data_IF_197766937552
#
_entry.id   IF_197766937552
#
_cell.length_a   1.000
_cell.length_b   1.000
_cell.length_c   1.000
_cell.angle_alpha   90.00
_cell.angle_beta   90.00
_cell.angle_gamma   90.00
#
_symmetry.space_group_name_H-M   'P 1'
#
loop_
_entity.id
_entity.type
_entity.pdbx_description
1 polymer ?
#
# COMPACT_ATOMS: atom_id res chain seq x y z
N UNK A 1 3.32 14.26 11.42
CA UNK A 1 1.83 14.35 11.31
C UNK A 1 1.16 13.82 10.26
N UNK A 2 0.59 12.79 10.43
CA UNK A 2 0.73 11.58 9.22
C UNK A 2 -0.38 12.64 8.27
N UNK A 3 0.01 12.54 6.96
CA UNK A 3 -1.22 13.20 5.98
C UNK A 3 -1.54 12.19 4.58
N UNK A 4 -2.70 11.59 4.97
CA UNK A 4 -3.69 10.95 4.28
C UNK A 4 -3.69 11.50 2.41
N UNK A 5 -3.60 12.66 2.36
CA UNK A 5 -3.74 12.88 0.98
C UNK A 5 -2.25 12.51 0.32
N UNK A 6 -0.97 13.26 0.87
CA UNK A 6 0.45 12.70 0.51
C UNK A 6 0.68 11.35 0.32
N UNK A 7 -0.05 10.32 1.56
CA UNK A 7 0.15 9.18 1.11
C UNK A 7 -0.51 8.51 0.24
N UNK A 8 -1.78 9.33 -0.48
CA UNK A 8 -2.43 8.69 -1.29
C UNK A 8 -1.72 8.95 -2.98
N UNK A 9 -1.40 9.95 -3.13
CA UNK A 9 -0.80 10.75 -3.66
C UNK A 9 0.61 9.50 -4.27
N UNK A 10 1.33 9.20 -3.14
CA UNK A 10 2.63 8.29 -3.56
C UNK A 10 1.87 6.84 -3.78
N UNK A 11 1.22 6.64 -3.13
CA UNK A 11 0.41 5.25 -3.68
C UNK A 11 0.28 5.02 -4.81
N UNK A 12 -0.65 6.28 -5.07
CA UNK A 12 -0.66 6.33 -6.85
C UNK A 12 0.61 6.09 -8.04
N UNK A 13 1.29 6.82 -7.51
CA UNK A 13 2.62 7.03 -8.62
C UNK A 13 3.14 6.17 -8.45
N UNK A 14 3.97 5.32 -6.89
CA UNK A 14 4.15 4.14 -7.37
C UNK A 14 3.72 2.71 -7.75
N UNK A 15 2.06 2.93 -8.20
CA UNK A 15 1.39 1.75 -8.06
C UNK A 15 1.84 1.87 -9.94
N UNK A 16 1.83 3.37 -10.41
CA UNK A 16 2.00 3.38 -11.76
C UNK A 16 2.80 3.12 -12.53
N UNK A 17 4.16 3.76 -11.36
CA UNK A 17 5.30 2.91 -11.84
C UNK A 17 5.57 1.49 -12.07
N UNK A 18 5.19 0.93 -10.74
CA UNK A 18 5.59 -0.65 -10.72
C UNK A 18 4.78 -1.34 -11.87
N UNK A 19 3.34 -0.43 -12.53
CA UNK A 19 2.48 -0.99 -13.59
C UNK A 19 3.38 -1.20 -14.36
N UNK A 20 3.96 0.21 -14.61
CA UNK A 20 4.94 0.19 -16.35
C UNK A 20 5.84 -0.90 -16.16
N UNK A 21 6.85 -0.74 -14.99
CA UNK A 21 7.82 -1.67 -14.57
C UNK A 21 7.56 -3.19 -15.16
N UNK A 22 6.64 -3.71 -14.36
CA UNK A 22 6.68 -5.39 -13.94
C UNK A 22 4.45 -5.87 -14.60
N UNK A 23 3.80 -4.71 -15.16
CA UNK A 23 2.99 -4.89 -15.99
C UNK A 23 3.33 -6.19 -16.81
N UNK A 24 4.34 -5.90 -17.83
CA UNK A 24 4.48 -6.85 -19.06
C UNK A 24 5.02 -7.71 -18.95
N UNK A 25 5.79 -7.70 -17.55
CA UNK A 25 6.74 -8.95 -17.20
C UNK A 25 5.26 -10.30 -16.45
N UNK A 26 4.74 -9.74 -15.70
CA UNK A 26 3.44 -10.51 -15.59
C UNK A 26 2.32 -10.85 -16.78
N UNK A 27 2.29 -9.88 -17.62
CA UNK A 27 1.75 -10.58 -19.07
C UNK A 27 2.47 -11.68 -19.41
N UNK A 28 4.29 -11.67 -19.27
CA UNK A 28 4.31 -12.39 -20.41
C UNK A 28 4.39 -14.10 -19.07
N UNK A 29 5.17 -14.08 -17.73
CA UNK A 29 5.53 -14.90 -16.87
C UNK A 29 4.04 -15.34 -15.75
N UNK A 30 2.80 -14.85 -15.93
CA UNK A 30 1.87 -15.09 -15.29
C UNK A 30 2.20 -15.53 -14.19
N UNK A 31 3.27 -14.78 -12.90
CA UNK A 31 3.68 -15.29 -12.20
C UNK A 31 2.62 -14.23 -10.50
N UNK A 32 2.06 -15.20 -9.47
CA UNK A 32 1.98 -15.00 -8.64
C UNK A 32 2.26 -13.89 -7.36
N UNK A 33 3.72 -14.18 -7.70
CA UNK A 33 4.78 -13.99 -7.21
C UNK A 33 4.55 -12.48 -7.09
N UNK A 34 4.82 -12.24 -8.82
CA UNK A 34 4.68 -10.77 -9.16
C UNK A 34 3.52 -9.78 -9.43
N UNK A 35 2.37 -10.54 -9.23
CA UNK A 35 1.18 -9.91 -9.23
C UNK A 35 1.28 -9.48 -7.92
N UNK A 36 1.42 -10.20 -6.64
CA UNK A 36 2.08 -9.53 -5.03
C UNK A 36 2.49 -8.59 -5.02
N UNK A 37 3.77 -8.21 -5.75
CA UNK A 37 4.43 -7.41 -5.38
C UNK A 37 3.87 -6.00 -6.41
N UNK A 38 3.10 -6.26 -7.28
CA UNK A 38 2.12 -5.00 -7.90
C UNK A 38 1.38 -4.82 -6.99
N UNK A 39 1.02 -5.36 -6.58
CA UNK A 39 -0.47 -5.20 -5.54
C UNK A 39 0.02 -4.65 -3.88
N UNK A 40 1.27 -4.98 -3.12
CA UNK A 40 1.66 -4.72 -2.18
C UNK A 40 2.84 -3.86 -2.27
N UNK A 41 3.41 -3.89 -3.22
CA UNK A 41 4.96 -2.92 -3.01
C UNK A 41 5.00 -1.40 -3.27
N UNK A 42 3.73 -0.95 -3.87
CA UNK A 42 3.50 0.37 -3.99
C UNK A 42 3.06 0.73 -2.41
N UNK A 43 2.59 0.02 -1.95
CA UNK A 43 2.01 0.14 -0.29
C UNK A 43 3.01 0.33 0.81
N UNK A 44 3.85 -1.01 0.15
CA UNK A 44 4.84 -0.94 1.00
C UNK A 44 6.21 0.38 0.91
N UNK A 45 6.04 0.73 -0.06
CA UNK A 45 6.99 1.94 -0.34
C UNK A 45 6.42 3.10 0.56
N UNK A 46 5.03 3.34 -0.05
CA UNK A 46 4.37 5.06 0.61
C UNK A 46 4.14 4.77 1.66
N UNK A 47 4.66 3.78 2.56
CA UNK A 47 4.44 3.49 4.30
C UNK A 47 5.86 3.30 4.57
N UNK A 48 6.66 2.87 4.19
CA UNK A 48 7.99 3.28 4.35
C UNK A 48 8.77 4.23 4.45
N UNK A 49 7.94 5.33 2.84
CA UNK A 49 8.53 6.97 3.01
C UNK A 49 7.43 7.44 4.38
N UNK A 50 6.36 7.33 4.61
CA UNK A 50 5.55 8.22 5.45
C UNK A 50 6.49 8.06 7.48
N UNK A 51 6.73 6.38 7.22
CA UNK A 51 7.82 6.05 8.56
C UNK A 51 9.04 7.38 8.60
N UNK A 52 9.81 7.18 7.63
CA UNK A 52 10.53 7.81 7.80
C UNK A 52 10.47 9.53 7.74
N UNK A 53 9.47 10.00 7.21
CA UNK A 53 8.94 11.67 7.12
C UNK A 53 8.73 11.72 8.87
N UNK A 54 7.79 10.62 9.62
CA UNK A 54 7.63 10.85 10.52
C UNK A 54 8.87 11.38 11.58
N UNK A 55 9.74 10.36 11.26
CA UNK A 55 11.07 10.02 12.39
C UNK A 55 12.04 11.91 12.36
N UNK A 56 11.69 12.02 10.62
CA UNK A 56 12.63 13.18 10.68
C UNK A 56 12.14 14.10 11.36
N UNK A 57 10.70 14.46 11.41
CA UNK A 57 10.18 15.79 11.86
C UNK A 57 10.02 15.15 13.67
N UNK A 58 9.95 14.00 14.10
CA UNK A 58 9.58 13.82 15.89
C UNK A 58 11.10 13.51 16.25
N UNK A 59 11.93 13.67 15.76
CA UNK A 59 13.43 12.81 16.76
C UNK A 59 13.48 12.11 17.60
N UNK A 60 12.03 11.21 17.91
CA UNK A 60 11.90 10.17 18.75
C UNK A 60 11.38 9.31 18.11
N UNK A 61 11.37 7.89 18.45
CA UNK A 61 10.64 6.58 18.09
C UNK A 61 9.19 6.93 18.70
N UNK A 62 8.23 7.03 17.62
CA UNK A 62 6.95 7.41 17.54
C UNK A 62 6.29 6.05 18.76
N UNK A 63 5.12 6.41 19.60
CA UNK A 63 4.64 5.48 20.31
C UNK A 63 3.74 4.46 19.80
N UNK A 64 4.11 2.87 19.92
CA UNK A 64 3.26 1.93 19.46
C UNK A 64 1.58 2.59 19.08
N UNK A 65 0.93 2.95 20.35
CA UNK A 65 -0.21 3.23 19.74
C UNK A 65 -0.46 3.85 18.62
N UNK A 66 0.45 5.08 18.52
CA UNK A 66 0.72 5.70 16.95
C UNK A 66 0.62 5.17 15.46
N UNK A 67 1.32 4.32 16.06
CA UNK A 67 1.72 3.07 14.57
C UNK A 67 1.13 2.29 14.41
N UNK A 68 -0.25 2.07 15.58
CA UNK A 68 -1.64 0.96 14.82
C UNK A 68 -2.55 2.23 14.31
N UNK A 69 -2.21 3.43 14.99
CA UNK A 69 -3.28 4.53 14.32
C UNK A 69 -3.10 4.31 12.95
N UNK A 70 -1.88 5.27 12.64
CA UNK A 70 -1.20 4.83 11.57
C UNK A 70 -1.44 4.13 10.26
N UNK A 71 -0.79 2.84 10.75
CA UNK A 71 -0.90 1.62 9.82
C UNK A 71 -3.00 1.42 9.82
N UNK A 72 -3.62 2.09 10.57
CA UNK A 72 -5.38 1.69 10.06
C UNK A 72 -5.79 3.18 9.38
N UNK A 73 -5.30 3.89 9.00
CA UNK A 73 -5.45 4.87 8.80
C UNK A 73 -5.15 4.56 7.45
N UNK A 74 -3.56 4.11 7.12
CA UNK A 74 -3.34 3.76 6.01
C UNK A 74 -4.14 2.87 5.10
N UNK A 75 -4.50 1.56 5.76
CA UNK A 75 -5.47 0.39 5.25
C UNK A 75 -6.77 1.10 4.75
N UNK A 76 -7.11 1.86 5.52
CA UNK A 76 -8.74 2.69 4.83
C UNK A 76 -8.59 3.38 3.55
N UNK A 77 -7.06 4.26 3.40
CA UNK A 77 -6.86 4.77 2.26
C UNK A 77 -6.04 4.13 1.09
N UNK A 78 -6.27 2.72 1.36
CA UNK A 78 -5.41 1.32 0.54
C UNK A 78 -6.87 0.78 0.45
N UNK A 79 -8.09 0.61 0.62
CA UNK A 79 -9.44 0.08 0.78
C UNK A 79 -10.03 0.62 -0.28
N UNK A 80 -9.78 1.97 -0.21
CA UNK A 80 -9.88 3.17 -1.17
C UNK A 80 -10.11 3.37 -2.42
N UNK A 81 -8.33 2.82 -2.51
CA UNK A 81 -7.17 2.99 -3.57
C UNK A 81 -8.15 1.83 -4.62
N UNK A 82 -8.05 0.54 -3.71
CA UNK A 82 -8.75 -1.02 -4.37
C UNK A 82 -9.94 -1.27 -5.23
N UNK A 83 -10.94 0.10 -4.31
CA UNK A 83 -12.44 0.15 -4.80
C UNK A 83 -12.39 1.05 -5.94
N UNK A 84 -12.13 1.93 -6.04
CA UNK A 84 -11.38 3.14 -7.18
C UNK A 84 -10.94 2.15 -8.15
N UNK A 85 -9.65 1.42 -8.14
CA UNK A 85 -9.24 0.68 -9.16
C UNK A 85 -9.42 -0.04 -9.76
N UNK A 86 -10.08 -0.90 -9.15
CA UNK A 86 -11.38 -2.16 -9.12
C UNK A 86 -12.71 -1.21 -9.92
N UNK A 87 -13.40 -0.28 -9.87
CA UNK A 87 -14.05 0.01 -10.82
C UNK A 87 -13.61 0.81 -11.70
N UNK A 88 -12.77 1.04 -12.05
CA UNK A 88 -11.83 1.52 -13.26
C UNK A 88 -11.43 0.71 -14.32
N UNK A 89 -11.28 -0.57 -13.77
CA UNK A 89 -10.57 -1.74 -14.39
C UNK A 89 -12.17 -2.18 -15.23
N UNK A 90 -12.78 -2.52 -14.02
CA UNK A 90 -14.45 -2.82 -14.36
C UNK A 90 -15.27 -2.06 -15.54
N UNK A 91 -14.70 -0.55 -15.26
CA UNK A 91 -15.53 0.05 -16.64
C UNK A 91 -14.05 -0.11 -17.79
N UNK A 92 -13.08 -0.73 -18.10
CA UNK A 92 -12.27 -0.73 -18.83
C UNK A 92 -12.05 -1.70 -20.05
N UNK A 93 -12.20 -2.80 -19.08
CA UNK A 93 -12.54 -3.94 -19.34
C UNK A 93 -13.67 -5.29 -18.74
N UNK A 94 -14.41 -5.47 -20.26
CA UNK A 94 -15.41 -5.75 -20.44
C UNK A 94 -15.25 -7.72 -19.55
N UNK A 95 -14.24 -8.10 -19.74
CA UNK A 95 -14.32 -9.35 -18.94
C UNK A 95 -14.03 -9.26 -17.56
N UNK A 96 -13.41 -8.59 -17.15
CA UNK A 96 -13.61 -7.98 -15.57
C UNK A 96 -14.76 -7.45 -15.14
N UNK A 97 -16.03 -7.03 -15.65
CA UNK A 97 -17.37 -6.40 -15.52
C UNK A 97 -18.44 -7.49 -15.45
N UNK A 98 -17.63 -8.63 -16.06
CA UNK A 98 -18.80 -9.78 -16.45
C UNK A 98 -18.36 -10.81 -15.28
N UNK A 99 -17.31 -10.79 -14.72
CA UNK A 99 -16.67 -11.47 -14.06
C UNK A 99 -17.70 -11.15 -12.46
N UNK A 100 -17.27 -9.56 -12.19
CA UNK A 100 -18.05 -9.26 -11.21
C UNK A 100 -19.48 -9.27 -10.96
N UNK A 101 -20.12 -9.04 -11.99
CA UNK A 101 -21.41 -9.15 -11.87
C UNK A 101 -21.95 -10.77 -12.08
N UNK A 102 -21.52 -11.69 -12.44
CA UNK A 102 -21.37 -13.16 -11.74
C UNK A 102 -21.31 -13.60 -10.56
N UNK A 103 -19.73 -12.63 -9.64
CA UNK A 103 -19.57 -13.06 -8.56
C UNK A 103 -20.57 -12.91 -7.40
N UNK A 104 -20.65 -13.72 -6.24
CA UNK A 104 -21.50 -13.49 -5.41
C UNK A 104 -20.63 -12.13 -4.34
N UNK A 105 -21.65 -10.98 -4.24
CA UNK A 105 -21.13 -10.13 -3.09
C UNK A 105 -20.50 -10.50 -2.09
N UNK A 106 -20.85 -11.05 -1.45
CA UNK A 106 -20.17 -12.16 -0.11
C UNK A 106 -18.66 -12.35 -0.84
N UNK A 107 -18.50 -12.64 -1.70
CA UNK A 107 -17.13 -13.71 -2.19
C UNK A 107 -16.29 -12.08 -2.55
N UNK A 108 -16.91 -11.09 -3.19
CA UNK A 108 -16.24 -9.52 -3.21
C UNK A 108 -16.29 -8.56 -1.62
N UNK A 109 -16.86 -8.64 -1.13
CA UNK A 109 -16.42 -8.38 0.32
C UNK A 109 -15.53 -9.32 0.93
N UNK A 110 -15.30 -10.22 0.79
CA UNK A 110 -14.31 -11.41 1.53
C UNK A 110 -13.01 -11.19 1.02
N UNK A 111 -12.63 -11.03 -0.38
CA UNK A 111 -11.40 -10.77 -1.16
C UNK A 111 -11.01 -9.25 -0.81
N UNK A 112 -12.09 -8.37 -0.55
CA UNK A 112 -11.46 -6.80 -0.15
C UNK A 112 -11.26 -6.86 0.86
N UNK A 113 -11.68 -7.72 2.16
CA UNK A 113 -11.55 -7.79 3.27
C UNK A 113 -10.03 -8.40 3.89
N UNK A 114 -9.77 -9.08 2.64
CA UNK A 114 -8.69 -10.27 3.08
C UNK A 114 -7.60 -9.54 2.38
N UNK A 115 -7.13 -8.61 1.20
CA UNK A 115 -6.44 -7.45 0.89
C UNK A 115 -6.29 -6.58 2.12
N UNK A 116 -7.61 -5.94 2.36
CA UNK A 116 -6.92 -4.86 3.54
C UNK A 116 -6.04 -5.63 4.52
N UNK A 117 -6.45 -6.50 5.09
CA UNK A 117 -6.27 -6.99 6.11
C UNK A 117 -4.57 -7.38 6.28
N UNK A 118 -4.12 -8.18 4.97
CA UNK A 118 -2.81 -7.97 4.19
C UNK A 118 -2.03 -6.82 4.22
N UNK A 119 -2.94 -5.69 3.55
CA UNK A 119 -2.36 -4.29 3.42
C UNK A 119 -1.73 -3.60 4.56
N UNK A 120 -3.36 -3.95 5.79
CA UNK A 120 -2.65 -3.08 6.87
C UNK A 120 -1.62 -4.02 7.90
N UNK A 121 -0.79 -5.51 7.36
CA UNK A 121 0.02 -5.86 7.92
C UNK A 121 1.41 -5.67 7.28
N UNK A 122 1.38 -5.23 6.02
CA UNK A 122 2.31 -4.64 4.95
C UNK A 122 2.81 -3.07 5.25
N UNK A 123 1.43 -2.26 5.67
CA UNK A 123 1.89 -0.83 5.93
C UNK A 123 2.35 -0.85 6.99
N UNK A 124 1.95 -1.30 8.23
CA UNK A 124 2.16 -1.46 9.85
C UNK A 124 3.60 -1.84 9.56
N UNK A 125 4.43 -2.86 9.09
CA UNK A 125 5.55 -3.27 9.01
C UNK A 125 6.82 -2.61 8.32
N UNK A 126 6.37 -1.74 7.15
CA UNK A 126 6.98 -0.71 6.12
C UNK A 126 7.21 0.30 6.90
N UNK A 127 5.97 0.36 7.58
CA UNK A 127 5.98 2.21 8.47
C UNK A 127 7.02 1.71 9.79
N UNK A 128 7.27 0.81 10.16
CA UNK A 128 8.29 0.79 11.25
C UNK A 128 9.21 0.29 10.71
N UNK A 129 9.52 -0.05 9.76
CA UNK A 129 11.08 0.39 8.73
C UNK A 129 11.75 1.28 8.34
N UNK A 130 10.32 2.08 7.59
CA UNK A 130 11.16 3.44 7.70
C UNK A 130 11.23 4.43 8.66
N UNK A 131 10.73 4.10 9.81
CA UNK A 131 10.92 4.85 10.91
C UNK A 131 12.45 4.66 11.45
N UNK A 132 12.79 2.70 11.39
CA UNK A 132 13.72 2.59 12.16
C UNK A 132 15.09 2.99 11.10
N UNK A 133 14.77 2.62 10.23
CA UNK A 133 15.96 3.75 8.92
C UNK A 133 16.31 4.78 9.53
N UNK A 134 15.08 5.47 9.42
CA UNK A 134 15.44 7.03 9.63
C UNK A 134 16.26 7.63 10.66
N UNK A 135 16.07 6.62 12.20
CA UNK A 135 16.65 6.88 13.03
C UNK A 135 18.29 6.41 13.12
N UNK A 136 18.47 5.44 12.63
CA UNK A 136 19.52 4.60 12.59
C UNK A 136 20.54 6.08 11.55
N UNK A 137 19.58 6.61 10.37
CA UNK A 137 20.59 7.75 10.20
C UNK A 137 20.94 8.38 10.58
N UNK A 138 20.25 8.89 11.76
CA UNK A 138 20.24 10.30 12.52
C UNK A 138 21.40 9.89 13.26
N UNK A 139 21.39 8.38 14.50
CA UNK A 139 22.05 8.34 15.36
C UNK A 139 23.75 8.12 14.37
N UNK A 140 24.17 8.18 13.07
CA UNK A 140 25.02 7.64 12.56
C UNK A 140 25.67 9.41 11.42
N UNK A 141 24.54 10.03 12.44
CA UNK A 141 24.92 11.70 11.87
C UNK A 141 25.86 12.21 12.74
N UNK A 142 24.92 11.98 14.12
CA UNK A 142 25.47 12.14 15.26
C UNK A 142 26.55 12.72 16.31
N UNK A 143 27.65 11.32 15.76
CA UNK A 143 28.62 10.41 16.18
C UNK A 143 29.57 10.71 15.49
#
# INVERSE_FOLDING_TARGET
MWNPRRFFRNLCAYSFAVVLAFGFLLGLLGSFALACVMLFGPLAVAAAQEGQSCAARAQNYPDPTHMWKVARDMAEVYLTFLVIGSALLALSVGEIRLALAQSNILLIFSVFGVLTGIGFAVARWSYAFGVKLEMEHQDNNAG
#
